data_IF_707524246638
#
_entry.id   IF_707524246638
#
_cell.length_a   1.000
_cell.length_b   1.000
_cell.length_c   1.000
_cell.angle_alpha   90.00
_cell.angle_beta   90.00
_cell.angle_gamma   90.00
#
_symmetry.space_group_name_H-M   'P 1'
#
loop_
_entity.id
_entity.type
_entity.pdbx_description
1 polymer ?
#
# COMPACT_ATOMS: atom_id res chain seq x y z
N UNK A 1 -6.62 -6.42 -19.83
CA UNK A 1 -6.75 -6.02 -18.65
C UNK A 1 -5.51 -6.56 -18.15
N UNK A 2 -4.69 -5.66 -17.70
CA UNK A 2 -3.49 -5.53 -16.82
C UNK A 2 -3.29 -6.30 -15.43
N UNK A 3 -2.14 -7.03 -15.73
CA UNK A 3 -1.80 -7.94 -14.80
C UNK A 3 -0.55 -7.49 -13.77
N UNK A 4 -0.34 -7.28 -12.38
CA UNK A 4 0.79 -7.01 -11.86
C UNK A 4 1.53 -7.88 -10.81
N UNK A 5 2.83 -8.16 -10.54
CA UNK A 5 3.08 -8.54 -9.38
C UNK A 5 4.55 -8.12 -9.02
N UNK A 6 4.10 -7.92 -7.21
CA UNK A 6 5.26 -7.22 -6.86
C UNK A 6 6.09 -8.64 -6.31
N UNK A 7 7.66 -8.14 -6.06
CA UNK A 7 8.84 -9.47 -5.83
C UNK A 7 9.78 -8.72 -4.50
N UNK A 8 10.07 -9.51 -3.96
CA UNK A 8 11.56 -9.46 -3.29
C UNK A 8 12.85 -8.70 -4.48
N UNK A 9 13.78 -7.74 -3.89
CA UNK A 9 14.79 -7.39 -4.91
C UNK A 9 15.29 -9.21 -5.54
N UNK A 10 15.68 -8.45 -6.80
CA UNK A 10 15.74 -9.67 -7.93
C UNK A 10 14.93 -11.03 -8.38
N UNK A 11 14.21 -9.61 -8.61
CA UNK A 11 13.08 -10.74 -9.04
C UNK A 11 12.20 -11.82 -8.56
N UNK A 12 12.11 -11.66 -6.65
CA UNK A 12 12.24 -13.24 -5.84
C UNK A 12 10.44 -12.95 -5.73
N UNK A 13 9.96 -14.27 -5.85
CA UNK A 13 8.65 -14.02 -4.96
C UNK A 13 8.98 -14.16 -3.14
N UNK A 14 8.13 -13.35 -2.66
CA UNK A 14 8.26 -13.06 -1.38
C UNK A 14 7.67 -13.72 -0.45
N UNK A 15 6.95 -14.73 -1.17
CA UNK A 15 6.47 -15.64 0.14
C UNK A 15 6.66 -16.89 -0.18
N UNK A 16 6.96 -17.25 -1.56
CA UNK A 16 7.36 -18.81 -2.19
C UNK A 16 9.00 -18.95 -2.19
N UNK A 17 9.51 -17.71 -2.12
CA UNK A 17 11.47 -17.45 -2.40
C UNK A 17 11.31 -17.69 -4.06
N UNK A 18 10.33 -18.51 -4.81
CA UNK A 18 10.61 -18.43 -6.05
C UNK A 18 11.05 -17.26 -7.09
N UNK A 19 12.56 -17.77 -7.93
CA UNK A 19 12.93 -16.90 -8.49
C UNK A 19 11.93 -16.67 -9.81
N UNK A 20 11.60 -15.60 -10.15
CA UNK A 20 10.48 -15.13 -11.64
C UNK A 20 12.10 -14.63 -12.33
N UNK A 21 11.59 -15.66 -13.90
CA UNK A 21 12.45 -14.62 -15.17
C UNK A 21 12.21 -13.53 -15.47
N UNK A 22 13.07 -12.51 -14.69
CA UNK A 22 13.14 -10.95 -15.25
C UNK A 22 13.12 -10.61 -17.05
N UNK A 23 12.29 -9.81 -17.00
CA UNK A 23 12.79 -9.00 -18.72
C UNK A 23 14.42 -8.78 -18.85
N UNK A 24 14.71 -9.49 -19.94
CA UNK A 24 15.85 -9.36 -20.63
C UNK A 24 16.16 -7.99 -21.04
N UNK A 25 17.86 -7.40 -20.77
CA UNK A 25 18.35 -6.29 -21.62
C UNK A 25 17.58 -5.55 -23.03
N UNK A 26 17.29 -6.94 -23.64
CA UNK A 26 17.16 -6.53 -25.33
C UNK A 26 15.95 -6.62 -24.80
N UNK A 27 14.76 -5.82 -24.48
CA UNK A 27 13.16 -5.81 -24.97
C UNK A 27 12.09 -6.55 -24.54
N UNK A 28 12.90 -8.15 -24.03
CA UNK A 28 12.29 -9.25 -24.54
C UNK A 28 11.26 -9.62 -22.54
N UNK A 29 9.73 -9.83 -22.87
CA UNK A 29 9.78 -10.61 -21.82
C UNK A 29 10.22 -11.75 -21.14
N UNK A 30 10.18 -11.84 -20.23
CA UNK A 30 10.88 -12.82 -19.44
C UNK A 30 9.71 -14.19 -19.90
N UNK A 31 10.79 -15.29 -19.68
CA UNK A 31 10.48 -16.56 -19.70
C UNK A 31 8.85 -16.96 -19.16
N UNK A 32 8.04 -18.01 -19.75
CA UNK A 32 7.06 -18.09 -19.29
C UNK A 32 7.06 -18.99 -17.70
N UNK A 33 6.65 -18.95 -17.00
CA UNK A 33 6.44 -19.65 -15.79
C UNK A 33 5.52 -20.66 -15.42
N UNK A 34 5.21 -21.63 -15.81
CA UNK A 34 3.71 -22.85 -15.59
C UNK A 34 4.30 -23.37 -14.06
N UNK A 35 2.20 -22.83 -13.61
CA UNK A 35 2.48 -23.72 -12.08
C UNK A 35 2.02 -24.74 -12.28
N UNK A 36 1.90 -26.10 -10.76
CA UNK A 36 1.49 -27.40 -11.05
C UNK A 36 0.03 -27.05 -11.76
N UNK A 37 -0.33 -28.32 -11.86
CA UNK A 37 -2.11 -28.76 -11.95
C UNK A 37 -2.58 -28.51 -10.59
N UNK A 38 -3.76 -28.08 -10.43
CA UNK A 38 -4.65 -28.06 -9.21
C UNK A 38 -4.18 -26.75 -8.39
N UNK A 39 -5.00 -25.52 -9.33
CA UNK A 39 -4.75 -24.35 -8.63
C UNK A 39 -5.42 -23.97 -7.36
N UNK A 40 -4.52 -23.78 -6.13
CA UNK A 40 -5.04 -24.03 -4.62
C UNK A 40 -4.47 -22.67 -4.26
N UNK A 41 -5.30 -21.80 -3.65
CA UNK A 41 -4.67 -20.61 -2.15
C UNK A 41 -3.42 -20.66 -1.40
N UNK A 42 -2.39 -20.32 -1.59
CA UNK A 42 -1.61 -20.28 -0.95
C UNK A 42 -0.53 -21.79 -1.27
N UNK A 43 -1.23 -22.55 -2.13
CA UNK A 43 -0.25 -24.00 -2.21
C UNK A 43 -0.02 -23.92 -3.34
N UNK A 44 -0.69 -23.44 -4.52
CA UNK A 44 -0.24 -23.54 -6.14
C UNK A 44 -0.70 -22.21 -6.79
N UNK A 45 -0.16 -22.51 -8.01
CA UNK A 45 -0.69 -21.06 -8.92
C UNK A 45 0.10 -19.63 -8.62
N UNK A 46 0.25 -19.30 -9.86
CA UNK A 46 0.75 -17.81 -10.11
C UNK A 46 0.35 -16.74 -9.23
N UNK A 47 0.36 -16.20 -7.86
CA UNK A 47 -0.27 -15.12 -7.71
C UNK A 47 -0.17 -14.04 -7.95
N UNK A 48 -1.21 -13.42 -8.74
CA UNK A 48 -1.02 -11.70 -9.76
C UNK A 48 -1.80 -10.89 -8.50
N UNK A 49 -1.63 -9.48 -9.00
CA UNK A 49 -2.69 -8.66 -8.74
C UNK A 49 -3.13 -7.78 -9.71
N UNK A 50 -4.85 -7.97 -9.44
CA UNK A 50 -5.34 -6.62 -10.22
C UNK A 50 -5.25 -5.16 -10.18
N UNK A 51 -4.77 -4.05 -10.54
CA UNK A 51 -4.83 -2.77 -10.10
C UNK A 51 -5.48 -2.36 -8.64
N UNK A 52 -6.75 -3.11 -8.52
CA UNK A 52 -7.24 -2.73 -7.26
C UNK A 52 -6.64 -3.62 -6.28
N UNK A 53 -5.88 -4.57 -6.51
CA UNK A 53 -4.92 -5.17 -5.35
C UNK A 53 -3.62 -4.98 -4.92
N UNK A 54 -2.92 -4.16 -5.90
CA UNK A 54 -1.67 -3.56 -5.88
C UNK A 54 -1.50 -2.74 -4.07
N UNK A 55 -1.90 -1.98 -3.68
CA UNK A 55 -1.97 -1.86 -2.11
C UNK A 55 -1.84 -3.07 -1.01
N UNK A 56 -2.56 -4.06 -1.63
CA UNK A 56 -2.29 -5.42 -0.51
C UNK A 56 -1.16 -6.09 -0.57
N UNK A 57 0.11 -6.25 -1.82
CA UNK A 57 1.18 -6.68 -1.93
C UNK A 57 2.44 -6.10 -1.93
N UNK A 58 2.48 -4.99 -1.75
CA UNK A 58 4.10 -3.79 -1.79
C UNK A 58 4.69 -5.04 -0.84
N UNK A 59 5.74 -4.89 -2.55
CA UNK A 59 7.20 -4.96 -2.31
C UNK A 59 7.97 -4.28 -2.81
N UNK A 60 9.28 -4.86 -3.08
CA UNK A 60 10.41 -4.07 -3.36
C UNK A 60 10.28 -3.41 -4.80
N UNK A 61 10.02 -4.63 -5.67
CA UNK A 61 10.23 -4.19 -6.90
C UNK A 61 8.32 -4.99 -7.63
N UNK A 62 8.06 -3.49 -8.91
CA UNK A 62 7.07 -4.07 -9.07
C UNK A 62 6.86 -4.44 -10.81
N UNK A 63 6.17 -5.18 -10.89
CA UNK A 63 6.04 -5.65 -12.59
C UNK A 63 4.65 -5.72 -12.93
N UNK A 64 4.64 -5.49 -14.54
CA UNK A 64 3.73 -5.92 -15.58
C UNK A 64 3.64 -7.20 -15.91
N UNK A 65 2.53 -7.89 -16.03
CA UNK A 65 2.20 -9.53 -16.24
C UNK A 65 1.79 -9.46 -17.34
N UNK A 66 2.07 -11.01 -18.25
CA UNK A 66 1.40 -11.27 -19.20
C UNK A 66 0.56 -12.52 -18.45
N UNK A 67 -0.28 -13.11 -18.84
CA UNK A 67 -0.68 -14.19 -18.41
C UNK A 67 -1.68 -15.32 -19.39
N UNK A 68 -1.36 -16.50 -19.45
CA UNK A 68 -2.02 -17.65 -20.89
C UNK A 68 -3.00 -18.53 -19.97
N UNK A 69 -4.60 -18.04 -20.40
CA UNK A 69 -4.76 -18.97 -19.84
C UNK A 69 -5.93 -18.08 -18.65
N UNK A 70 -6.75 -19.04 -18.07
CA UNK A 70 -7.74 -18.56 -17.11
C UNK A 70 -7.22 -17.78 -15.65
N UNK A 71 -7.98 -17.34 -15.12
CA UNK A 71 -7.29 -16.71 -13.83
C UNK A 71 -8.55 -16.91 -12.95
N UNK A 72 -8.25 -17.33 -11.66
CA UNK A 72 -9.10 -17.44 -10.72
C UNK A 72 -9.13 -16.51 -9.29
N UNK A 73 -10.35 -15.84 -9.50
CA UNK A 73 -10.32 -14.83 -8.82
C UNK A 73 -10.37 -14.78 -7.33
N UNK A 74 -9.81 -13.87 -6.29
CA UNK A 74 -9.98 -14.27 -4.52
C UNK A 74 -9.95 -12.70 -4.46
N UNK A 75 -10.53 -12.39 -3.13
CA UNK A 75 -10.73 -10.98 -2.30
C UNK A 75 -9.58 -9.90 -3.33
N UNK A 76 -8.57 -10.29 -2.58
CA UNK A 76 -7.05 -9.24 -3.03
C UNK A 76 -6.20 -9.81 -3.82
N UNK A 77 -5.97 -11.06 -4.74
CA UNK A 77 -5.35 -11.51 -5.71
C UNK A 77 -6.43 -12.20 -7.02
N UNK A 78 -5.18 -12.24 -7.87
CA UNK A 78 -5.55 -13.80 -8.71
C UNK A 78 -4.44 -14.83 -9.03
N UNK A 79 -5.00 -15.84 -9.15
CA UNK A 79 -4.45 -17.44 -9.31
C UNK A 79 -4.18 -16.93 -11.05
N UNK A 80 -3.15 -17.36 -11.60
CA UNK A 80 -2.76 -17.59 -12.88
C UNK A 80 -1.96 -19.30 -13.23
N UNK A 81 -2.58 -20.02 -13.75
CA UNK A 81 -1.97 -21.42 -14.31
C UNK A 81 -0.30 -20.65 -15.06
N UNK A 82 -0.20 -20.03 -15.72
CA UNK A 82 0.80 -19.66 -16.87
C UNK A 82 1.12 -18.34 -17.22
N UNK A 83 2.14 -17.35 -16.72
CA UNK A 83 2.01 -16.22 -16.09
C UNK A 83 3.82 -15.61 -17.03
N UNK A 84 4.08 -14.34 -16.99
CA UNK A 84 5.51 -14.07 -17.30
C UNK A 84 5.61 -12.86 -16.82
N UNK A 85 6.67 -12.22 -16.51
CA UNK A 85 7.06 -10.87 -16.21
C UNK A 85 7.74 -10.34 -17.65
N UNK A 86 6.88 -8.79 -18.28
CA UNK A 86 6.91 -8.25 -18.89
C UNK A 86 7.62 -6.94 -19.60
N UNK A 87 7.43 -6.17 -18.04
CA UNK A 87 8.33 -5.05 -18.11
C UNK A 87 8.07 -4.37 -16.66
N UNK A 88 9.05 -3.79 -15.96
CA UNK A 88 9.70 -3.55 -14.44
C UNK A 88 9.33 -1.62 -14.89
N UNK A 89 7.87 -1.78 -13.45
CA UNK A 89 6.94 -0.58 -13.15
C UNK A 89 8.52 0.45 -12.68
N UNK A 90 8.82 1.14 -12.48
CA UNK A 90 10.12 1.93 -11.88
C UNK A 90 9.35 2.31 -10.34
N UNK A 91 8.84 1.61 -10.07
CA UNK A 91 8.52 1.31 -8.31
C UNK A 91 9.47 1.31 -7.58
N UNK A 92 9.99 1.86 -6.88
CA UNK A 92 11.86 1.71 -5.93
C UNK A 92 11.50 2.48 -4.63
N UNK A 93 12.33 2.39 -4.02
CA UNK A 93 12.38 2.85 -2.63
C UNK A 93 12.20 4.60 -2.34
N UNK A 94 12.59 5.05 -3.62
CA UNK A 94 12.22 6.76 -3.86
C UNK A 94 10.70 6.80 -4.02
N UNK A 95 10.07 6.12 -4.74
CA UNK A 95 8.96 5.95 -5.36
C UNK A 95 7.69 5.49 -3.85
N UNK A 96 8.54 4.41 -3.42
CA UNK A 96 7.92 4.12 -1.26
C UNK A 96 7.92 5.22 -0.91
N UNK A 97 9.17 6.21 -0.67
CA UNK A 97 8.70 7.10 0.03
C UNK A 97 7.78 8.25 -0.32
N UNK A 98 7.39 8.16 -1.28
CA UNK A 98 6.28 8.93 -2.04
C UNK A 98 5.11 8.92 -1.67
N UNK A 99 5.22 7.50 -1.81
CA UNK A 99 4.25 6.97 -1.27
C UNK A 99 3.41 7.15 -0.06
N UNK A 100 4.27 6.66 0.86
CA UNK A 100 4.37 6.58 2.43
C UNK A 100 4.22 7.99 3.17
N UNK A 101 4.45 8.81 2.25
CA UNK A 101 4.59 10.36 2.49
C UNK A 101 3.34 10.88 2.13
N UNK A 102 2.48 10.37 0.95
CA UNK A 102 0.83 10.70 0.92
C UNK A 102 0.41 10.18 1.39
N UNK A 103 0.67 8.72 1.97
CA UNK A 103 -0.33 7.71 3.58
C UNK A 103 -0.33 8.71 4.08
N UNK A 104 0.37 8.98 4.47
CA UNK A 104 0.78 9.89 6.09
C UNK A 104 -0.04 11.05 6.20
N UNK A 105 0.29 11.65 5.25
CA UNK A 105 -0.84 13.14 4.59
C UNK A 105 -2.36 12.95 5.11
N UNK A 106 -2.74 11.86 4.00
CA UNK A 106 -3.59 11.47 4.07
C UNK A 106 -4.21 11.44 5.64
N UNK A 107 -4.15 11.00 6.48
CA UNK A 107 -3.87 10.30 7.53
C UNK A 107 -4.30 11.27 8.35
N UNK A 108 -3.62 12.35 8.21
CA UNK A 108 -3.47 14.00 9.02
C UNK A 108 -5.20 14.49 8.74
N UNK A 109 -5.26 14.44 7.60
CA UNK A 109 -6.48 14.86 6.37
C UNK A 109 -7.61 14.64 7.32
N UNK A 110 -7.75 12.59 7.58
CA UNK A 110 -8.52 12.35 7.93
C UNK A 110 -8.82 12.16 9.49
N UNK A 111 -7.82 12.28 10.16
CA UNK A 111 -7.76 13.30 11.65
C UNK A 111 -8.64 14.32 11.61
N UNK A 112 -7.76 15.36 11.01
CA UNK A 112 -8.67 16.73 11.19
C UNK A 112 -10.21 16.79 10.87
N UNK A 113 -10.02 16.02 10.25
CA UNK A 113 -11.68 15.52 9.74
C UNK A 113 -12.48 15.23 10.87
N UNK A 114 -12.04 14.06 11.04
CA UNK A 114 -12.58 13.73 12.89
C UNK A 114 -12.43 14.38 14.03
N UNK A 115 -12.05 14.97 13.89
CA UNK A 115 -11.78 16.36 15.40
C UNK A 115 -12.85 17.25 14.82
N UNK A 116 -12.54 17.63 13.87
CA UNK A 116 -14.08 18.50 13.08
C UNK A 116 -15.01 18.36 13.52
N UNK A 117 -15.88 17.31 13.45
CA UNK A 117 -16.98 16.27 13.50
C UNK A 117 -17.10 16.00 15.13
N UNK A 118 -16.40 15.99 15.64
CA UNK A 118 -16.35 15.86 17.30
C UNK A 118 -15.89 17.59 18.51
N UNK A 119 -16.45 18.58 17.31
CA UNK A 119 -15.70 19.77 18.09
C UNK A 119 -14.40 20.15 18.09
N UNK A 120 -13.86 19.59 18.11
CA UNK A 120 -12.03 19.94 18.40
C UNK A 120 -11.62 20.42 17.19
N UNK A 121 -12.19 21.70 17.06
CA UNK A 121 -11.64 22.59 15.50
C UNK A 121 -10.26 23.26 16.11
N UNK A 122 -9.81 23.34 17.02
CA UNK A 122 -8.50 24.25 17.19
C UNK A 122 -6.82 23.32 16.66
N UNK A 123 -7.44 21.74 17.79
CA UNK A 123 -6.40 20.95 17.16
C UNK A 123 -6.70 20.58 15.69
N UNK A 124 -7.91 20.32 14.65
CA UNK A 124 -7.59 20.03 13.72
C UNK A 124 -7.14 21.16 12.63
N UNK A 125 -7.26 22.10 13.22
CA UNK A 125 -6.47 23.62 12.63
C UNK A 125 -5.04 23.49 12.63
N UNK A 126 -4.45 23.00 14.04
CA UNK A 126 -3.40 22.84 14.12
C UNK A 126 -2.77 21.97 13.38
N UNK A 127 -3.52 20.51 13.39
CA UNK A 127 -3.02 19.41 12.45
C UNK A 127 -2.82 20.10 10.76
N UNK A 128 -3.93 20.70 9.92
CA UNK A 128 -3.82 21.05 9.08
C UNK A 128 -2.72 22.47 8.64
N UNK A 129 -2.72 23.14 9.69
CA UNK A 129 -1.47 24.22 9.63
C UNK A 129 0.07 23.08 9.42
N UNK A 130 0.04 22.26 9.79
CA UNK A 130 1.54 21.40 9.49
C UNK A 130 2.00 20.93 7.98
N UNK A 131 3.09 21.62 7.59
CA UNK A 131 3.78 21.80 6.35
C UNK A 131 4.82 20.78 6.23
N UNK A 132 5.02 20.00 7.04
CA UNK A 132 6.29 18.58 6.83
C UNK A 132 5.86 17.78 7.97
N UNK A 133 6.44 16.40 7.78
CA UNK A 133 6.19 15.22 8.64
C UNK A 133 7.18 15.53 10.00
N UNK A 134 7.77 16.29 10.29
CA UNK A 134 8.70 16.78 11.83
C UNK A 134 7.91 17.28 12.05
N UNK A 135 7.17 18.62 11.33
CA UNK A 135 5.78 19.39 12.15
C UNK A 135 4.84 18.92 12.69
N UNK A 136 4.56 17.85 12.07
CA UNK A 136 3.31 16.95 12.17
C UNK A 136 3.32 15.98 13.26
N UNK A 137 4.41 15.67 13.56
CA UNK A 137 5.09 14.90 14.78
C UNK A 137 4.87 15.47 15.70
N UNK A 138 5.62 16.53 16.23
CA UNK A 138 5.59 17.27 17.01
C UNK A 138 4.38 18.04 17.76
N UNK A 139 3.43 18.31 16.41
CA UNK A 139 2.03 18.61 17.02
C UNK A 139 1.50 17.31 17.84
N UNK A 140 1.33 16.29 17.10
CA UNK A 140 0.49 15.32 17.23
C UNK A 140 0.87 14.43 18.49
N UNK A 141 2.67 14.67 19.09
CA UNK A 141 2.65 14.78 20.48
C UNK A 141 2.62 15.39 21.60
N UNK A 142 1.96 17.00 20.67
CA UNK A 142 1.87 17.45 22.11
C UNK A 142 0.03 17.14 22.45
N UNK A 143 -0.36 16.94 21.09
CA UNK A 143 -2.35 16.23 21.44
C UNK A 143 -2.24 15.07 22.35
N UNK A 144 -1.96 14.12 22.22
CA UNK A 144 -1.22 12.78 23.12
C UNK A 144 -1.87 12.47 24.17
N UNK A 145 -1.77 13.48 25.08
CA UNK A 145 -1.98 13.45 26.21
C UNK A 145 -2.94 13.08 27.65
N UNK A 146 -4.16 12.98 27.42
CA UNK A 146 -5.24 13.47 28.17
C UNK A 146 -7.15 12.34 28.13
N UNK A 147 -6.72 11.72 26.56
CA UNK A 147 -8.64 11.52 26.38
C UNK A 147 -8.72 10.04 25.68
N UNK A 148 -9.89 9.66 25.76
CA UNK A 148 -9.66 8.33 24.92
C UNK A 148 -11.28 8.67 24.55
N UNK A 149 -11.18 8.24 23.02
CA UNK A 149 -12.57 8.21 22.29
C UNK A 149 -12.43 8.23 20.60
N UNK A 150 -12.64 8.09 19.48
CA UNK A 150 -12.68 8.23 18.18
C UNK A 150 -11.81 9.08 18.02
N UNK A 151 -11.33 10.62 18.25
CA UNK A 151 -11.02 11.69 17.92
C UNK A 151 -9.35 11.69 18.71
N UNK A 152 -8.80 10.37 19.87
CA UNK A 152 -7.52 10.41 20.38
C UNK A 152 -7.19 9.08 19.62
N UNK A 153 -8.70 8.15 19.33
CA UNK A 153 -8.11 7.09 18.28
C UNK A 153 -7.32 7.43 16.83
N UNK A 154 -7.92 8.80 16.32
CA UNK A 154 -7.55 9.68 15.23
C UNK A 154 -5.66 10.04 14.91
N UNK A 155 -5.65 10.51 16.03
CA UNK A 155 -4.13 10.99 16.22
C UNK A 155 -3.25 10.04 16.66
N UNK A 156 -3.55 9.16 17.50
CA UNK A 156 -2.54 7.85 17.40
C UNK A 156 -2.60 7.36 15.81
N UNK A 157 -3.44 7.08 14.97
CA UNK A 157 -3.10 6.60 13.52
C UNK A 157 -2.23 7.72 13.20
N UNK A 158 -1.78 9.45 13.46
CA UNK A 158 -1.10 10.20 12.64
C UNK A 158 0.03 10.13 12.81
N UNK A 159 0.39 9.62 14.75
CA UNK A 159 1.86 9.15 14.86
C UNK A 159 2.02 7.90 14.57
N UNK A 160 1.45 6.55 14.25
CA UNK A 160 1.93 4.96 13.61
C UNK A 160 2.22 5.56 12.23
N UNK A 161 1.38 6.37 11.35
CA UNK A 161 1.75 6.69 9.65
C UNK A 161 3.31 6.91 9.86
N UNK A 162 3.27 8.47 10.64
CA UNK A 162 4.69 8.23 10.80
C UNK A 162 5.63 7.83 10.99
N UNK A 163 5.55 7.20 12.05
CA UNK A 163 6.52 6.40 12.62
C UNK A 163 7.16 5.23 11.41
N UNK A 164 6.13 4.42 10.68
CA UNK A 164 6.22 3.54 9.54
C UNK A 164 6.50 4.65 8.30
N UNK A 165 6.24 5.54 8.01
CA UNK A 165 6.64 6.52 6.86
C UNK A 165 8.31 6.91 7.07
N UNK A 166 8.59 7.24 8.48
CA UNK A 166 10.13 7.49 8.76
C UNK A 166 10.84 6.15 8.54
N UNK A 167 10.75 4.96 8.90
CA UNK A 167 11.14 3.55 8.39
C UNK A 167 11.41 3.42 7.18
N UNK A 168 11.20 3.75 6.46
CA UNK A 168 11.28 3.83 4.78
C UNK A 168 12.12 4.79 4.44
N UNK A 169 13.07 5.41 4.81
CA UNK A 169 14.32 6.21 5.00
C UNK A 169 15.20 5.19 5.30
N UNK A 170 15.09 4.53 6.21
CA UNK A 170 16.29 3.28 7.04
C UNK A 170 16.89 2.58 6.18
N UNK A 171 16.83 2.28 4.84
CA UNK A 171 16.98 0.95 3.92
C UNK A 171 16.42 -0.31 4.13
N UNK A 172 17.01 -0.92 5.15
CA UNK A 172 16.54 -1.96 5.52
C UNK A 172 14.81 -2.43 5.89
N UNK A 173 14.46 -3.25 5.21
CA UNK A 173 12.57 -3.54 5.51
C UNK A 173 11.83 -2.51 4.78
N UNK A 174 12.38 -1.19 3.83
CA UNK A 174 11.25 -0.11 3.28
C UNK A 174 9.89 -0.73 2.73
N UNK A 175 10.16 -2.04 2.26
CA UNK A 175 8.71 -2.57 0.91
C UNK A 175 7.53 -2.97 2.56
N UNK A 176 8.30 -3.40 3.45
CA UNK A 176 7.48 -3.69 4.99
C UNK A 176 6.95 -2.15 6.05
N UNK A 177 7.70 -1.16 6.30
CA UNK A 177 7.12 0.22 6.29
C UNK A 177 6.25 0.62 5.13
N UNK A 178 6.12 0.30 4.27
CA UNK A 178 5.70 1.04 3.29
C UNK A 178 4.36 0.29 3.14
N UNK A 179 4.07 -0.84 2.70
CA UNK A 179 2.64 -1.28 3.56
C UNK A 179 2.39 -1.40 4.73
N UNK A 180 3.12 -1.50 5.82
CA UNK A 180 2.26 -0.88 7.31
C UNK A 180 1.83 0.44 7.23
N UNK A 181 2.48 1.66 6.48
CA UNK A 181 1.81 2.55 6.49
C UNK A 181 0.55 3.44 5.21
N UNK A 182 0.52 2.40 4.86
CA UNK A 182 -0.90 1.97 3.31
C UNK A 182 -1.80 1.49 4.51
N UNK A 183 -1.75 0.57 5.17
CA UNK A 183 -2.51 0.00 6.05
C UNK A 183 -2.72 0.97 7.06
N UNK A 184 -1.83 1.14 7.95
CA UNK A 184 -2.78 2.79 8.58
C UNK A 184 -3.29 3.12 8.51
N UNK A 185 -3.22 3.77 7.14
CA UNK A 185 -4.33 4.84 6.15
C UNK A 185 -5.38 4.16 5.55
N UNK A 186 -5.42 2.82 5.51
CA UNK A 186 -6.64 2.37 5.50
C UNK A 186 -7.67 2.47 6.75
N UNK A 187 -6.89 1.58 7.85
CA UNK A 187 -7.54 1.83 9.24
C UNK A 187 -8.07 3.04 9.81
N UNK A 188 -7.24 4.14 9.23
CA UNK A 188 -7.83 5.62 10.07
C UNK A 188 -9.03 5.89 9.24
N UNK A 189 -8.96 5.72 8.05
CA UNK A 189 -9.89 5.64 7.14
C UNK A 189 -11.54 5.12 7.73
N UNK A 190 -11.03 3.92 8.00
CA UNK A 190 -12.31 3.43 8.32
C UNK A 190 -12.84 3.23 9.89
N UNK A 191 -11.87 3.61 10.47
CA UNK A 191 -11.82 3.82 11.84
C UNK A 191 -12.82 5.58 12.41
N UNK A 192 -11.81 6.35 11.38
CA UNK A 192 -12.49 7.87 11.70
C UNK A 192 -14.27 7.84 10.18
N UNK A 193 -14.78 7.10 9.86
CA UNK A 193 -15.92 7.59 8.99
C UNK A 193 -16.84 7.25 10.23
N UNK A 194 -17.65 8.03 9.62
CA UNK A 194 -18.89 8.96 10.36
C UNK A 194 -20.12 7.94 10.25
N UNK A 195 -20.36 6.62 10.96
CA UNK A 195 -21.68 5.67 11.50
C UNK A 195 -21.17 4.87 10.34
N UNK A 196 -21.54 3.52 10.80
CA UNK A 196 -21.46 2.37 10.43
C UNK A 196 -20.35 1.69 11.09
N UNK A 197 -20.32 0.71 9.78
CA UNK A 197 -18.91 -0.51 10.25
C UNK A 197 -17.69 0.61 9.51
N UNK A 198 -17.24 1.35 8.53
CA UNK A 198 -16.56 2.05 8.05
C UNK A 198 -15.34 1.03 6.92
N UNK A 199 -16.37 -0.18 6.50
CA UNK A 199 -15.86 -1.10 5.36
C UNK A 199 -15.46 -0.18 3.77
N UNK A 200 -17.23 0.71 3.82
CA UNK A 200 -17.05 1.75 2.36
C UNK A 200 -15.54 2.74 2.52
N UNK A 201 -15.39 3.33 3.45
CA UNK A 201 -14.13 4.11 3.59
C UNK A 201 -12.83 2.99 3.46
N UNK A 202 -12.95 2.18 4.37
CA UNK A 202 -11.22 1.57 3.50
C UNK A 202 -11.04 0.70 2.30
N UNK A 203 -12.45 0.67 1.89
CA UNK A 203 -12.10 0.30 0.15
C UNK A 203 -11.68 1.62 -0.47
N UNK A 204 -12.38 2.64 -0.09
CA UNK A 204 -12.07 3.86 -1.21
C UNK A 204 -10.65 4.01 -0.59
N UNK A 205 -10.28 3.76 0.52
CA UNK A 205 -8.92 4.19 0.68
C UNK A 205 -8.14 3.40 -0.03
N UNK A 206 -8.20 2.48 -0.01
CA UNK A 206 -7.41 0.95 -0.49
C UNK A 206 -7.20 1.62 -2.48
N UNK A 207 -8.80 1.86 -2.70
CA UNK A 207 -8.66 1.99 -4.07
C UNK A 207 -7.93 3.47 -4.49
N UNK A 208 -7.61 4.38 -3.70
CA UNK A 208 -6.98 5.50 -3.43
C UNK A 208 -5.51 5.14 -3.84
N UNK A 209 -5.42 4.25 -3.13
CA UNK A 209 -3.75 3.40 -2.85
C UNK A 209 -3.44 2.79 -3.99
N UNK A 210 -4.39 2.50 -4.50
CA UNK A 210 -4.54 1.45 -6.08
C UNK A 210 -3.86 2.03 -6.84
N UNK A 211 -4.87 3.29 -7.41
CA UNK A 211 -4.85 4.10 -8.76
C UNK A 211 -3.31 4.98 -8.29
N UNK A 212 -2.82 5.60 -7.07
CA UNK A 212 -1.55 6.36 -6.82
C UNK A 212 -0.40 5.35 -7.65
N UNK A 213 -0.06 3.87 -7.10
CA UNK A 213 0.20 2.81 -7.40
C UNK A 213 0.39 2.60 -9.21
N UNK A 214 -1.03 2.41 -9.70
CA UNK A 214 -0.91 2.52 -10.90
C UNK A 214 -0.53 3.83 -11.99
N UNK A 215 -1.34 4.84 -11.66
CA UNK A 215 -0.45 5.84 -12.07
C UNK A 215 1.04 6.04 -12.42
N UNK A 216 1.95 5.38 -11.69
CA UNK A 216 3.28 5.07 -11.91
C UNK A 216 3.63 4.03 -12.80
N UNK A 217 3.14 3.12 -13.12
CA UNK A 217 2.97 2.10 -14.11
C UNK A 217 2.84 2.97 -15.57
N UNK A 218 2.18 3.74 -15.58
CA UNK A 218 1.42 4.49 -17.18
C UNK A 218 2.32 5.60 -17.33
N UNK A 219 3.50 5.69 -16.66
CA UNK A 219 4.44 6.63 -16.83
C UNK A 219 6.04 5.96 -17.45
#
# INVERSE_FOLDING_TARGET
MTWYKFLSAGAVGPFSGYPWPPPGDSHGAGEWITARDGLEPCQSGLHLCRPADLPFWLHEELYIVDVDGPVTEYESFVLAHRARLVHRVPWDQRAARRFSRACAWRVRDLAADALERTGRHDEARELLACTSLDDLDRTVGGLATEETGSAADATGYVADALTFAGGVEGSTGWASATATTALVAAAAARATAPGGSGRGSWAAERQRQASWIAELADR
#
